data_IF_348822236690
#
_entry.id   IF_348822236690
#
_cell.length_a   1.000
_cell.length_b   1.000
_cell.length_c   1.000
_cell.angle_alpha   90.00
_cell.angle_beta   90.00
_cell.angle_gamma   90.00
#
_symmetry.space_group_name_H-M   'P 1'
#
loop_
_entity.id
_entity.type
_entity.pdbx_description
1 polymer ?
#
# COMPACT_ATOMS: atom_id res chain seq x y z
N UNK A 1 -26.59 43.54 -23.14
CA UNK A 1 -27.79 42.44 -22.85
C UNK A 1 -27.42 41.09 -23.32
N UNK A 2 -27.15 41.28 -24.57
CA UNK A 2 -26.92 39.66 -25.27
C UNK A 2 -25.73 39.02 -24.48
N UNK A 3 -25.06 39.21 -24.11
CA UNK A 3 -23.25 38.76 -23.55
C UNK A 3 -23.65 38.23 -22.45
N UNK A 4 -24.49 39.03 -21.35
CA UNK A 4 -24.90 38.20 -20.12
C UNK A 4 -25.92 37.32 -20.27
N UNK A 5 -27.40 37.21 -21.45
CA UNK A 5 -27.56 36.17 -21.43
C UNK A 5 -27.38 35.05 -22.16
N UNK A 6 -25.89 35.38 -23.31
CA UNK A 6 -25.21 33.91 -23.37
C UNK A 6 -24.73 33.15 -22.24
N UNK A 7 -23.77 34.27 -21.56
CA UNK A 7 -23.18 33.59 -19.94
C UNK A 7 -24.05 32.65 -18.99
N UNK A 8 -25.39 32.96 -19.27
CA UNK A 8 -26.42 32.74 -17.56
C UNK A 8 -26.42 30.82 -18.75
N UNK A 9 -27.18 31.35 -19.92
CA UNK A 9 -26.94 30.10 -20.82
C UNK A 9 -25.61 29.10 -20.90
N UNK A 10 -24.92 29.70 -21.01
CA UNK A 10 -22.75 28.51 -20.93
C UNK A 10 -23.30 28.10 -19.44
N UNK A 11 -23.58 28.83 -18.23
CA UNK A 11 -23.49 28.48 -16.67
C UNK A 11 -24.77 27.51 -16.65
N UNK A 12 -25.79 27.44 -17.02
CA UNK A 12 -27.04 26.69 -16.93
C UNK A 12 -26.46 25.22 -17.65
N UNK A 13 -26.06 25.13 -18.78
CA UNK A 13 -25.87 24.09 -19.65
C UNK A 13 -24.65 23.23 -18.90
N UNK A 14 -23.56 24.06 -18.22
CA UNK A 14 -22.50 23.50 -17.59
C UNK A 14 -23.25 22.43 -16.09
N UNK A 15 -23.86 23.22 -15.51
CA UNK A 15 -24.75 22.25 -14.69
C UNK A 15 -25.33 21.35 -14.91
N UNK A 16 -26.45 21.16 -15.75
CA UNK A 16 -27.00 20.20 -16.71
C UNK A 16 -26.14 18.89 -17.17
N UNK A 17 -25.02 19.56 -17.64
CA UNK A 17 -23.64 18.26 -18.26
C UNK A 17 -23.78 17.41 -16.64
N UNK A 18 -23.47 18.59 -15.59
CA UNK A 18 -22.98 17.67 -14.40
C UNK A 18 -23.59 16.69 -13.68
N UNK A 19 -25.08 17.23 -13.77
CA UNK A 19 -26.35 16.23 -13.10
C UNK A 19 -26.31 14.94 -13.90
N UNK A 20 -26.08 14.65 -15.31
CA UNK A 20 -25.88 13.57 -15.71
C UNK A 20 -25.05 13.20 -15.57
N UNK A 21 -23.59 13.41 -15.35
CA UNK A 21 -22.59 12.57 -15.05
C UNK A 21 -22.37 12.63 -13.68
N UNK A 22 -23.25 12.19 -13.02
CA UNK A 22 -23.29 11.83 -11.29
C UNK A 22 -24.49 10.73 -11.84
N UNK A 23 -23.93 9.39 -12.84
CA UNK A 23 -25.11 8.31 -12.47
C UNK A 23 -24.41 7.48 -11.33
N UNK A 24 -24.85 7.52 -10.29
CA UNK A 24 -24.81 6.74 -8.98
C UNK A 24 -25.01 5.22 -9.77
N UNK A 25 -23.92 4.16 -10.11
CA UNK A 25 -23.80 2.94 -10.40
C UNK A 25 -24.13 2.41 -8.61
N UNK A 26 -24.95 2.69 -8.09
CA UNK A 26 -24.81 2.03 -6.90
C UNK A 26 -25.51 0.45 -7.37
N UNK A 27 -24.90 -0.70 -7.37
CA UNK A 27 -25.37 -1.79 -7.78
C UNK A 27 -25.63 -2.43 -6.76
N UNK A 28 -27.21 -2.55 -6.55
CA UNK A 28 -27.74 -3.22 -5.44
C UNK A 28 -26.93 -4.58 -4.96
N UNK A 29 -25.67 -4.38 -3.66
CA UNK A 29 -25.41 -5.90 -3.71
C UNK A 29 -26.50 -7.33 -3.16
N UNK A 30 -26.93 -8.04 -3.63
CA UNK A 30 -27.53 -9.44 -2.95
C UNK A 30 -26.78 -9.34 -1.58
N UNK A 31 -27.93 -9.85 -0.47
CA UNK A 31 -27.32 -10.12 1.09
C UNK A 31 -26.62 -11.51 0.58
N UNK A 32 -26.40 -11.87 -0.59
CA UNK A 32 -25.86 -13.35 -0.99
C UNK A 32 -24.41 -12.77 -1.25
N UNK A 33 -23.89 -11.70 -2.00
CA UNK A 33 -23.08 -11.33 -2.40
C UNK A 33 -22.16 -10.88 -1.23
N UNK A 34 -22.86 -9.89 -0.84
CA UNK A 34 -22.05 -9.49 0.70
C UNK A 34 -21.55 -10.57 1.75
N UNK A 35 -22.64 -11.60 1.82
CA UNK A 35 -22.02 -12.77 3.09
C UNK A 35 -20.63 -13.72 2.45
N UNK A 36 -20.75 -13.81 0.69
CA UNK A 36 -19.51 -14.24 -0.08
C UNK A 36 -18.91 -13.55 0.39
N UNK A 37 -18.60 -12.19 -0.33
CA UNK A 37 -17.62 -11.10 0.38
C UNK A 37 -16.67 -11.53 1.45
N UNK A 38 -18.16 -11.12 2.11
CA UNK A 38 -17.47 -11.39 3.79
C UNK A 38 -16.81 -12.63 4.52
N UNK A 39 -17.02 -13.99 2.90
CA UNK A 39 -15.97 -15.17 3.66
C UNK A 39 -14.66 -15.11 3.09
N UNK A 40 -14.62 -14.02 1.85
CA UNK A 40 -13.58 -14.16 1.33
C UNK A 40 -12.59 -13.49 2.24
N UNK A 41 -13.33 -12.13 2.33
CA UNK A 41 -12.57 -11.49 3.18
C UNK A 41 -12.18 -12.07 4.64
N UNK A 42 -12.80 -13.35 5.51
CA UNK A 42 -12.52 -13.50 6.57
C UNK A 42 -10.94 -14.77 6.03
N UNK A 43 -11.16 -14.93 5.22
CA UNK A 43 -10.10 -16.13 4.63
C UNK A 43 -8.81 -15.18 3.82
N UNK A 44 -8.75 -13.90 3.93
CA UNK A 44 -7.87 -12.88 3.07
C UNK A 44 -7.10 -12.16 5.17
N UNK A 45 -8.15 -12.05 5.72
CA UNK A 45 -7.86 -11.79 6.97
C UNK A 45 -6.99 -12.90 8.16
N UNK A 46 -5.47 -13.06 8.06
CA UNK A 46 -4.75 -13.65 8.50
C UNK A 46 -4.84 -13.09 9.50
N UNK A 47 -4.41 -13.97 10.88
CA UNK A 47 -3.88 -13.09 12.02
C UNK A 47 -2.70 -12.77 12.34
N UNK A 48 -2.01 -11.52 12.82
CA UNK A 48 -1.23 -10.87 12.91
C UNK A 48 -0.11 -11.55 13.52
N UNK A 49 1.20 -11.71 14.00
CA UNK A 49 2.01 -12.05 14.74
C UNK A 49 1.89 -11.05 15.75
N UNK A 50 2.14 -9.38 15.30
CA UNK A 50 2.55 -8.70 16.15
C UNK A 50 2.21 -7.23 15.62
N UNK A 51 1.78 -6.35 16.41
CA UNK A 51 1.39 -5.03 15.79
C UNK A 51 2.21 -3.99 16.50
N UNK A 52 2.72 -3.19 15.70
CA UNK A 52 3.28 -1.63 16.36
C UNK A 52 2.93 -0.42 15.98
N UNK A 53 2.81 0.36 16.76
CA UNK A 53 2.18 2.06 16.36
C UNK A 53 3.42 2.73 16.13
N UNK A 54 3.27 3.32 14.63
CA UNK A 54 4.35 4.73 14.92
C UNK A 54 3.72 6.20 15.71
N UNK A 55 4.49 6.94 15.84
CA UNK A 55 4.71 8.07 16.37
C UNK A 55 3.57 9.53 15.55
N UNK A 56 2.90 8.27 14.95
CA UNK A 56 1.60 9.39 14.11
C UNK A 56 0.02 8.35 14.92
N UNK A 57 0.06 7.33 14.84
CA UNK A 57 -1.00 6.91 15.66
C UNK A 57 -1.40 5.36 14.79
N UNK A 58 -0.17 4.90 13.40
CA UNK A 58 -0.54 4.00 12.22
C UNK A 58 -0.22 3.26 13.12
N UNK A 59 -1.24 1.87 12.78
CA UNK A 59 -0.82 0.68 13.45
C UNK A 59 -0.57 -0.37 12.05
N UNK A 60 0.99 -1.40 12.23
CA UNK A 60 1.05 -1.95 11.35
C UNK A 60 1.82 -3.52 12.13
N UNK A 61 0.97 -4.02 11.30
CA UNK A 61 0.82 -5.51 11.29
C UNK A 61 1.72 -6.57 10.77
N UNK A 62 2.37 -7.41 11.38
CA UNK A 62 3.43 -8.23 11.23
C UNK A 62 3.15 -9.77 11.27
N UNK A 63 2.78 -9.76 9.70
CA UNK A 63 2.60 -11.08 9.26
C UNK A 63 3.65 -11.93 8.79
N UNK A 64 3.74 -13.21 9.30
CA UNK A 64 4.47 -14.28 8.85
C UNK A 64 4.61 -14.16 7.28
N UNK A 65 5.95 -14.23 6.90
CA UNK A 65 6.16 -14.31 5.48
C UNK A 65 6.03 -15.39 4.56
N UNK A 66 5.56 -16.50 5.59
CA UNK A 66 5.15 -17.86 4.72
C UNK A 66 3.57 -18.27 4.81
N UNK A 67 3.27 -17.03 5.86
CA UNK A 67 1.72 -17.22 6.12
C UNK A 67 1.07 -16.03 5.25
N UNK A 68 1.54 -15.72 4.28
CA UNK A 68 0.82 -14.24 3.57
C UNK A 68 -0.52 -15.00 2.46
N UNK A 69 -1.28 -14.40 2.90
CA UNK A 69 -2.52 -14.59 1.54
C UNK A 69 -2.04 -14.78 0.42
N UNK A 70 -1.14 -14.23 -0.02
CA UNK A 70 -0.43 -14.85 -1.64
C UNK A 70 -0.42 -16.25 -1.90
N UNK A 71 0.37 -16.56 -0.72
CA UNK A 71 0.84 -17.87 -1.09
C UNK A 71 -0.33 -19.16 -0.81
N UNK A 72 -1.41 -18.35 -0.69
CA UNK A 72 -2.98 -19.69 -0.79
C UNK A 72 -3.19 -20.31 -2.42
N UNK A 73 -2.64 -19.10 -2.93
CA UNK A 73 -2.65 -19.31 -4.48
C UNK A 73 -2.17 -20.49 -5.39
N UNK A 74 -2.78 -21.21 -6.07
CA UNK A 74 -2.74 -22.78 -6.16
C UNK A 74 -0.81 -22.51 -6.85
N UNK A 75 -0.78 -21.67 -7.63
CA UNK A 75 0.59 -21.48 -8.33
C UNK A 75 1.98 -21.04 -7.20
N UNK A 76 1.36 -20.76 -6.50
CA UNK A 76 2.41 -20.17 -5.36
C UNK A 76 2.53 -20.89 -3.91
N UNK A 77 1.68 -21.83 -3.65
CA UNK A 77 1.91 -22.75 -3.02
C UNK A 77 2.89 -23.08 -2.54
N UNK A 78 4.43 -23.71 -3.78
CA UNK A 78 5.57 -24.13 -3.63
C UNK A 78 6.51 -23.59 -3.49
N UNK A 79 6.29 -22.25 -3.98
CA UNK A 79 7.12 -20.94 -4.15
C UNK A 79 8.37 -20.92 -3.25
N UNK A 80 9.31 -21.16 -3.17
CA UNK A 80 10.49 -21.21 -2.66
C UNK A 80 10.94 -19.60 -2.10
N UNK A 81 10.33 -18.58 -1.21
CA UNK A 81 11.18 -17.51 -1.09
C UNK A 81 12.41 -17.33 -1.05
N UNK A 82 12.92 -16.44 -2.09
CA UNK A 82 14.44 -15.95 -2.17
C UNK A 82 14.63 -14.50 -1.26
N UNK A 83 15.42 -14.95 -0.34
CA UNK A 83 15.75 -14.21 0.71
C UNK A 83 17.14 -13.86 0.24
N UNK A 84 17.45 -12.55 -0.34
CA UNK A 84 18.78 -11.82 -0.51
C UNK A 84 19.21 -11.53 0.36
N UNK A 85 20.13 -11.48 0.67
CA UNK A 85 21.01 -10.69 2.03
C UNK A 85 21.87 -9.93 1.32
N UNK A 86 21.50 -9.68 0.29
CA UNK A 86 23.16 -8.68 -0.41
C UNK A 86 22.96 -7.20 0.56
N UNK A 87 22.02 -6.66 0.62
CA UNK A 87 22.17 -5.32 1.16
C UNK A 87 22.03 -5.39 2.66
N UNK A 88 22.07 -6.32 3.58
CA UNK A 88 23.17 -6.45 5.00
C UNK A 88 24.44 -6.45 4.74
N UNK A 89 24.79 -7.33 3.65
CA UNK A 89 26.68 -7.19 3.47
C UNK A 89 26.90 -6.28 3.00
N UNK A 90 26.43 -5.49 2.09
CA UNK A 90 27.08 -3.92 1.43
C UNK A 90 26.77 -3.05 2.99
N UNK A 91 26.14 -3.00 3.62
CA UNK A 91 26.16 -2.25 4.57
C UNK A 91 27.04 -2.32 5.52
N UNK A 92 27.12 -3.83 6.15
CA UNK A 92 27.99 -4.55 7.11
C UNK A 92 29.35 -3.57 6.45
N UNK A 93 29.75 -4.20 4.95
CA UNK A 93 31.28 -3.87 4.81
C UNK A 93 31.44 -2.73 4.30
N UNK A 94 30.54 -1.79 4.32
CA UNK A 94 30.51 0.17 4.10
C UNK A 94 30.73 0.42 5.87
N UNK A 95 29.97 0.02 6.82
CA UNK A 95 30.37 0.08 8.46
C UNK A 95 31.79 -0.22 8.44
N UNK A 96 32.26 -1.38 8.02
CA UNK A 96 33.69 -1.92 8.50
C UNK A 96 34.83 -1.31 8.20
N UNK A 97 34.97 -0.30 6.35
CA UNK A 97 35.13 0.19 5.81
C UNK A 97 35.06 1.68 6.84
N UNK A 98 34.21 2.14 6.40
CA UNK A 98 34.29 3.39 7.59
C UNK A 98 34.76 3.34 8.74
N UNK A 99 34.29 2.50 9.45
CA UNK A 99 35.06 2.25 10.78
C UNK A 99 36.55 2.19 10.95
N UNK A 100 37.07 1.25 9.65
CA UNK A 100 38.40 1.25 9.47
C UNK A 100 39.31 2.93 9.28
N UNK A 101 38.79 3.09 8.19
CA UNK A 101 39.10 4.33 7.05
C UNK A 101 38.87 5.57 8.03
N UNK A 102 37.72 5.67 9.31
CA UNK A 102 37.90 6.77 10.63
C UNK A 102 38.71 6.68 11.48
N UNK A 103 39.13 4.96 12.07
CA UNK A 103 39.81 4.92 13.02
C UNK A 103 41.47 4.99 12.61
N UNK A 104 42.13 4.58 10.64
CA UNK A 104 43.58 5.10 10.37
C UNK A 104 43.19 6.71 9.92
N UNK A 105 42.35 7.28 9.62
CA UNK A 105 42.53 8.89 10.23
C UNK A 105 42.53 9.55 10.91
N UNK A 106 42.14 9.08 12.19
CA UNK A 106 42.35 9.70 13.54
C UNK A 106 43.50 9.28 13.75
N UNK A 107 44.25 7.80 13.88
CA UNK A 107 45.55 7.05 14.19
C UNK A 107 46.15 8.54 13.51
N UNK A 108 46.49 8.80 12.34
CA UNK A 108 46.86 9.46 10.94
C UNK A 108 47.06 11.13 11.84
N UNK A 109 46.04 11.80 12.40
CA UNK A 109 46.17 13.15 13.05
C UNK A 109 46.74 13.25 14.55
N UNK A 110 47.19 12.19 15.06
CA UNK A 110 47.34 11.92 16.36
C UNK A 110 48.91 11.81 16.62
#
# INVERSE_FOLDING_TARGET
MEAQSALLLFLALSVFVWSHAAEDNTRDLSLEDDRELERELKTLNKPFVKSFQDKYGITYDCVDIYKQPAFDHPLLKNHTLQVTYHLVLVFYVYLFFFFFYWNTFTNFIA
#
